data_IF_505084154413
#
_entry.id   IF_505084154413
#
_cell.length_a   1.000
_cell.length_b   1.000
_cell.length_c   1.000
_cell.angle_alpha   90.00
_cell.angle_beta   90.00
_cell.angle_gamma   90.00
#
_symmetry.space_group_name_H-M   'P 1'
#
loop_
_entity.id
_entity.type
_entity.pdbx_description
1 polymer ?
#
# COMPACT_ATOMS: atom_id res chain seq x y z
N UNK A 1 -70.69 -48.35 -6.32
CA UNK A 1 -69.81 -47.98 -5.15
C UNK A 1 -69.49 -46.61 -5.17
N UNK A 2 -69.33 -45.56 -3.89
CA UNK A 2 -69.76 -44.32 -3.84
C UNK A 2 -68.11 -43.35 -3.55
N UNK A 3 -67.93 -42.63 -4.72
CA UNK A 3 -66.97 -42.18 -4.18
C UNK A 3 -67.04 -40.69 -3.60
N UNK A 4 -66.63 -40.76 -1.94
CA UNK A 4 -66.77 -39.40 -1.31
C UNK A 4 -66.47 -38.38 -1.75
N UNK A 5 -66.85 -37.22 -1.55
CA UNK A 5 -66.78 -35.91 -1.96
C UNK A 5 -65.95 -35.61 -0.76
N UNK A 6 -64.74 -35.22 -0.60
CA UNK A 6 -63.55 -34.42 0.64
C UNK A 6 -64.33 -32.96 0.50
N UNK A 7 -64.93 -32.86 1.16
CA UNK A 7 -65.75 -31.23 1.53
C UNK A 7 -64.30 -30.89 2.19
N UNK A 8 -63.96 -30.14 1.37
CA UNK A 8 -62.70 -29.29 2.16
C UNK A 8 -63.33 -28.00 2.62
N UNK A 9 -62.81 -28.29 4.15
CA UNK A 9 -63.61 -26.87 4.64
C UNK A 9 -62.76 -25.81 5.29
N UNK A 10 -63.33 -24.87 5.91
CA UNK A 10 -62.28 -23.76 5.81
C UNK A 10 -61.10 -24.14 7.11
N UNK A 11 -60.10 -23.94 7.16
CA UNK A 11 -58.50 -24.12 7.85
C UNK A 11 -58.72 -23.50 9.41
N UNK A 12 -60.06 -22.51 9.11
CA UNK A 12 -59.94 -21.27 10.57
C UNK A 12 -61.33 -21.83 11.05
N UNK A 13 -63.00 -21.77 10.74
CA UNK A 13 -63.36 -21.79 11.95
C UNK A 13 -64.05 -23.62 11.07
N UNK A 14 -63.60 -24.18 10.53
CA UNK A 14 -64.32 -25.88 10.03
C UNK A 14 -65.70 -25.86 9.60
N UNK A 15 -66.53 -24.75 9.69
CA UNK A 15 -67.82 -24.53 9.86
C UNK A 15 -68.44 -24.71 8.41
N UNK A 16 -67.61 -23.91 7.76
CA UNK A 16 -68.15 -23.74 6.41
C UNK A 16 -67.25 -24.34 5.22
N UNK A 17 -67.85 -24.75 4.25
CA UNK A 17 -67.53 -25.44 2.94
C UNK A 17 -66.43 -24.09 1.98
N UNK A 18 -65.20 -24.46 1.86
CA UNK A 18 -64.13 -23.85 1.87
C UNK A 18 -64.00 -23.37 0.29
N UNK A 19 -64.19 -22.44 -0.21
CA UNK A 19 -64.39 -21.82 -1.12
C UNK A 19 -63.10 -21.11 -1.72
N UNK A 20 -62.35 -20.67 -1.21
CA UNK A 20 -60.96 -20.36 -1.61
C UNK A 20 -59.45 -21.12 -1.28
N UNK A 21 -58.71 -21.17 -2.36
CA UNK A 21 -57.59 -21.55 -1.78
C UNK A 21 -56.38 -21.16 -1.80
N UNK A 22 -55.51 -20.97 -0.70
CA UNK A 22 -54.16 -20.12 -0.96
C UNK A 22 -53.12 -20.55 -1.48
N UNK A 23 -52.72 -20.81 -2.54
CA UNK A 23 -51.50 -21.46 -2.88
C UNK A 23 -49.91 -21.55 -2.20
N UNK A 24 -49.75 -20.02 -1.55
CA UNK A 24 -48.99 -20.05 -0.64
C UNK A 24 -48.64 -20.29 1.11
N UNK A 25 -49.56 -20.50 1.22
CA UNK A 25 -49.87 -21.03 2.54
C UNK A 25 -50.50 -22.81 2.27
N UNK A 26 -50.94 -23.20 1.65
CA UNK A 26 -51.74 -24.49 1.00
C UNK A 26 -52.83 -24.96 2.01
N UNK A 27 -53.14 -23.93 2.45
CA UNK A 27 -55.16 -23.77 3.58
C UNK A 27 -55.92 -22.99 2.75
N UNK A 28 -57.07 -24.26 2.67
CA UNK A 28 -58.40 -23.69 2.45
C UNK A 28 -58.87 -22.80 3.15
N UNK A 29 -59.94 -22.14 2.59
CA UNK A 29 -60.99 -20.67 3.30
C UNK A 29 -62.22 -20.82 2.76
N UNK A 30 -63.02 -20.24 3.76
CA UNK A 30 -64.54 -19.21 3.09
C UNK A 30 -64.37 -18.06 2.86
N UNK A 31 -65.17 -17.09 1.85
CA UNK A 31 -64.54 -15.95 1.31
C UNK A 31 -64.23 -15.24 2.85
N UNK A 32 -64.79 -15.37 3.83
CA UNK A 32 -64.44 -14.12 4.70
C UNK A 32 -63.08 -14.23 5.55
N UNK A 33 -62.77 -15.81 6.06
CA UNK A 33 -61.24 -15.64 6.52
C UNK A 33 -60.39 -15.91 5.35
N UNK A 34 -60.40 -16.25 3.87
CA UNK A 34 -59.65 -15.59 2.91
C UNK A 34 -59.28 -14.78 2.76
N UNK A 35 -60.23 -13.30 2.53
CA UNK A 35 -60.31 -11.64 2.55
C UNK A 35 -59.13 -11.51 4.24
N UNK A 36 -59.82 -12.22 5.10
CA UNK A 36 -58.79 -11.70 6.28
C UNK A 36 -57.54 -11.89 6.32
N UNK A 37 -57.42 -13.12 5.60
CA UNK A 37 -55.54 -13.93 5.41
C UNK A 37 -54.95 -12.83 4.31
N UNK A 38 -55.79 -12.79 3.58
CA UNK A 38 -54.90 -11.13 2.32
C UNK A 38 -54.80 -10.60 3.06
N UNK A 39 -55.61 -9.42 4.23
CA UNK A 39 -55.39 -8.56 4.25
C UNK A 39 -54.09 -8.51 5.72
N UNK A 40 -54.16 -9.49 6.32
CA UNK A 40 -52.76 -9.79 7.51
C UNK A 40 -51.87 -9.93 6.51
N UNK A 41 -51.72 -10.63 5.15
CA UNK A 41 -50.35 -10.68 4.03
C UNK A 41 -49.93 -9.32 3.97
N UNK A 42 -51.23 -8.53 3.61
CA UNK A 42 -51.01 -6.34 3.07
C UNK A 42 -50.08 -6.16 4.38
N UNK A 43 -50.80 -6.33 5.69
CA UNK A 43 -50.24 -5.70 6.53
C UNK A 43 -48.89 -6.06 7.04
N UNK A 44 -48.78 -7.25 7.21
CA UNK A 44 -47.39 -8.17 7.14
C UNK A 44 -46.23 -7.58 6.09
N UNK A 45 -46.84 -7.51 4.76
CA UNK A 45 -45.87 -6.76 4.00
C UNK A 45 -44.90 -5.72 4.09
N UNK A 46 -46.65 -4.78 3.93
CA UNK A 46 -46.15 -3.44 4.63
C UNK A 46 -45.19 -3.21 5.78
N UNK A 47 -44.91 -4.26 7.09
CA UNK A 47 -44.64 -3.68 8.13
C UNK A 47 -43.31 -4.74 8.09
N UNK A 48 -42.99 -5.78 7.71
CA UNK A 48 -41.97 -6.10 7.38
C UNK A 48 -41.27 -6.08 6.60
N UNK A 49 -41.80 -5.39 5.08
CA UNK A 49 -41.08 -5.31 3.90
C UNK A 49 -40.85 -4.60 3.48
N UNK A 50 -41.85 -3.36 3.61
CA UNK A 50 -41.68 -1.98 3.40
C UNK A 50 -40.72 -0.97 4.48
N UNK A 51 -41.28 -1.16 5.79
CA UNK A 51 -40.38 0.02 6.59
C UNK A 51 -39.11 -0.62 6.81
N UNK A 52 -38.81 -1.94 6.51
CA UNK A 52 -37.31 -2.51 6.68
C UNK A 52 -36.58 -1.95 5.14
N UNK A 53 -36.90 -2.31 3.92
CA UNK A 53 -36.46 -1.47 3.07
C UNK A 53 -36.50 0.48 3.13
N UNK A 54 -37.57 1.18 3.50
CA UNK A 54 -37.50 2.68 3.55
C UNK A 54 -36.41 2.70 4.74
N UNK A 55 -36.07 2.12 5.56
CA UNK A 55 -35.11 2.18 7.13
C UNK A 55 -33.90 1.81 6.22
N UNK A 56 -33.85 0.93 5.22
CA UNK A 56 -32.40 0.83 4.59
C UNK A 56 -32.21 2.25 4.13
N UNK A 57 -33.04 2.57 3.19
CA UNK A 57 -32.82 3.36 2.63
C UNK A 57 -32.67 4.84 2.97
N UNK A 58 -32.93 5.23 4.38
CA UNK A 58 -32.39 5.90 4.69
C UNK A 58 -31.14 6.13 5.80
N UNK A 59 -30.98 4.70 6.04
CA UNK A 59 -29.62 4.51 6.44
C UNK A 59 -28.40 4.92 5.47
N UNK A 60 -28.95 4.25 4.08
CA UNK A 60 -27.88 4.72 3.11
C UNK A 60 -27.70 5.95 2.24
N UNK A 61 -28.94 6.83 2.51
CA UNK A 61 -28.83 8.68 2.06
C UNK A 61 -28.05 9.14 3.77
N UNK A 62 -28.20 8.88 5.26
CA UNK A 62 -27.67 9.40 6.10
C UNK A 62 -25.73 8.73 6.25
N UNK A 63 -25.87 7.80 5.44
CA UNK A 63 -23.84 7.31 5.33
C UNK A 63 -23.49 7.99 3.78
N UNK A 64 -24.51 9.30 3.26
CA UNK A 64 -23.49 9.81 1.71
C UNK A 64 -23.42 11.37 2.98
N UNK A 65 -24.11 11.46 3.94
CA UNK A 65 -24.35 12.93 4.97
C UNK A 65 -22.80 12.49 5.50
N UNK A 66 -22.23 11.80 6.24
CA UNK A 66 -20.99 10.98 6.96
C UNK A 66 -19.62 10.93 5.88
N UNK A 67 -19.97 11.27 4.84
CA UNK A 67 -18.85 11.12 3.90
C UNK A 67 -17.76 12.49 3.84
N UNK A 68 -17.74 13.05 5.48
CA UNK A 68 -17.23 13.63 6.74
C UNK A 68 -16.13 12.88 6.63
N UNK A 69 -16.30 11.62 6.99
CA UNK A 69 -15.63 10.48 8.34
C UNK A 69 -14.86 9.80 6.59
N UNK A 70 -15.40 9.81 5.40
CA UNK A 70 -14.73 8.80 4.37
C UNK A 70 -13.57 10.44 4.34
N UNK A 71 -13.67 11.02 4.38
CA UNK A 71 -12.57 12.23 4.30
C UNK A 71 -11.34 12.14 5.36
N UNK A 72 -11.55 11.34 6.37
CA UNK A 72 -10.07 10.80 7.68
C UNK A 72 -9.69 9.74 7.09
N UNK A 73 -10.14 8.39 6.33
CA UNK A 73 -9.53 7.61 5.37
C UNK A 73 -8.92 8.47 4.81
N UNK A 74 -9.23 9.47 3.38
CA UNK A 74 -8.20 9.86 2.21
C UNK A 74 -7.06 10.65 3.18
N UNK A 75 -7.40 11.39 4.41
CA UNK A 75 -6.24 12.20 5.00
C UNK A 75 -5.02 10.94 5.44
N UNK A 76 -5.73 10.37 6.04
CA UNK A 76 -4.64 9.04 6.46
C UNK A 76 -4.26 8.87 5.46
N UNK A 77 -4.39 8.61 3.85
CA UNK A 77 -3.39 7.97 2.55
C UNK A 77 -2.83 9.19 2.30
N UNK A 78 -3.14 10.39 2.27
CA UNK A 78 -2.29 11.18 2.26
C UNK A 78 -1.00 11.59 2.92
N UNK A 79 -0.83 11.53 4.53
CA UNK A 79 -0.31 11.87 5.49
C UNK A 79 0.60 10.62 5.28
N UNK A 80 0.63 8.88 4.97
CA UNK A 80 1.26 8.30 4.64
C UNK A 80 1.81 8.11 3.05
N UNK A 81 1.36 8.91 2.23
CA UNK A 81 2.03 9.34 0.97
C UNK A 81 3.08 10.37 1.37
N UNK A 82 2.54 11.31 1.82
CA UNK A 82 3.06 12.29 2.48
C UNK A 82 4.88 12.00 3.22
N UNK A 83 4.61 11.26 4.49
CA UNK A 83 5.74 10.37 5.07
C UNK A 83 6.33 9.81 4.52
N UNK A 84 5.95 8.78 3.27
CA UNK A 84 7.05 7.86 2.82
C UNK A 84 7.83 8.78 1.21
N UNK A 85 7.64 9.71 0.89
CA UNK A 85 8.09 10.89 0.00
C UNK A 85 9.10 11.74 1.28
N UNK A 86 8.88 11.46 2.20
CA UNK A 86 10.01 12.40 2.85
C UNK A 86 11.01 11.55 3.28
N UNK A 87 10.49 10.07 3.82
CA UNK A 87 11.66 9.72 3.94
C UNK A 87 12.23 8.88 3.08
N UNK A 88 11.79 8.49 1.97
CA UNK A 88 12.65 8.35 0.40
C UNK A 88 13.76 9.75 0.05
N UNK A 89 13.13 10.90 0.05
CA UNK A 89 14.23 11.80 -0.24
C UNK A 89 15.39 12.17 1.39
N UNK A 90 14.83 12.01 2.52
CA UNK A 90 15.82 11.64 3.83
C UNK A 90 16.84 11.15 3.39
N UNK A 91 16.39 9.63 3.22
CA UNK A 91 17.09 8.70 2.92
C UNK A 91 18.59 8.78 1.45
N UNK A 92 17.52 9.59 0.64
CA UNK A 92 18.70 9.53 -1.02
C UNK A 92 19.58 10.86 -0.17
N UNK A 93 19.41 12.14 0.60
CA UNK A 93 19.88 13.00 0.85
C UNK A 93 21.39 12.25 1.66
N UNK A 94 20.39 11.70 2.62
CA UNK A 94 22.11 11.01 3.42
C UNK A 94 22.86 9.82 2.26
N UNK A 95 22.76 9.14 1.53
CA UNK A 95 23.34 8.80 0.92
C UNK A 95 24.63 9.28 -0.37
N UNK A 96 23.92 10.81 -0.53
CA UNK A 96 24.13 11.43 -1.38
C UNK A 96 25.69 12.40 -0.15
N UNK A 97 25.39 12.25 0.97
CA UNK A 97 26.28 12.98 1.50
C UNK A 97 27.29 12.35 2.27
N UNK A 98 26.86 10.84 2.55
CA UNK A 98 28.29 9.60 2.80
C UNK A 98 29.21 9.65 1.41
N UNK A 99 28.45 9.62 -0.10
CA UNK A 99 29.12 9.43 -0.80
C UNK A 99 30.07 10.87 -0.90
N UNK A 100 29.53 11.87 -1.17
CA UNK A 100 30.76 13.43 -0.87
C UNK A 100 31.46 12.97 0.22
N UNK A 101 31.13 12.67 1.29
CA UNK A 101 32.15 12.42 2.07
C UNK A 101 33.37 11.58 2.28
N UNK A 102 33.02 10.31 1.58
CA UNK A 102 33.76 9.23 1.02
C UNK A 102 34.63 9.49 0.12
N UNK A 103 34.09 10.34 -1.42
CA UNK A 103 35.11 11.44 -2.14
C UNK A 103 35.74 12.48 -1.53
N UNK A 104 35.65 12.87 -1.03
CA UNK A 104 36.45 13.98 0.10
C UNK A 104 37.57 13.41 0.71
N UNK A 105 37.28 12.55 1.30
CA UNK A 105 38.23 11.74 2.29
C UNK A 105 39.36 11.28 1.29
N UNK A 106 39.12 10.40 0.09
CA UNK A 106 39.69 9.40 -1.09
C UNK A 106 40.52 10.70 -1.45
N UNK A 107 39.70 11.78 -1.80
CA UNK A 107 40.79 13.41 -2.75
C UNK A 107 41.87 13.16 -1.71
N UNK A 108 41.13 13.50 -0.35
CA UNK A 108 42.47 14.45 0.29
C UNK A 108 43.57 13.40 0.61
N UNK A 109 43.15 11.78 0.97
CA UNK A 109 44.35 11.06 0.69
C UNK A 109 44.93 11.00 -0.73
N UNK A 110 44.50 11.05 -1.69
CA UNK A 110 45.51 10.77 -2.50
C UNK A 110 46.51 12.10 -2.61
N UNK A 111 45.84 13.30 -2.38
CA UNK A 111 46.59 14.80 -2.39
C UNK A 111 47.57 14.37 -1.72
N UNK A 112 47.64 13.89 -0.30
CA UNK A 112 48.80 13.73 0.53
C UNK A 112 49.75 12.84 0.34
N UNK A 113 49.29 11.57 -0.60
CA UNK A 113 50.11 10.73 -1.35
C UNK A 113 50.99 11.36 -2.71
N UNK A 114 50.51 12.81 -3.23
CA UNK A 114 51.00 13.65 -4.01
C UNK A 114 51.91 14.31 -3.82
N UNK A 115 51.49 14.90 -2.70
CA UNK A 115 52.67 15.68 -1.91
C UNK A 115 53.83 15.33 -1.54
N UNK A 116 53.55 13.60 -0.76
CA UNK A 116 54.67 13.69 0.21
C UNK A 116 55.82 13.16 -1.05
N UNK A 117 54.81 12.35 -2.73
CA UNK A 117 55.97 12.55 -3.35
C UNK A 117 56.23 13.12 -3.88
N UNK A 118 56.02 14.50 -4.03
CA UNK A 118 56.64 15.72 -4.96
C UNK A 118 57.92 15.80 -3.99
N UNK A 119 57.40 16.01 -2.51
CA UNK A 119 59.13 16.39 -1.48
C UNK A 119 59.67 15.21 -2.01
N UNK A 120 59.41 14.09 -2.20
CA UNK A 120 60.55 13.02 -2.03
C UNK A 120 61.60 13.02 -3.52
N UNK A 121 61.02 13.73 -4.88
CA UNK A 121 61.37 13.95 -6.01
C UNK A 121 62.37 15.18 -5.75
N UNK A 122 61.79 15.86 -4.82
CA UNK A 122 62.34 17.05 -4.83
C UNK A 122 63.94 17.43 -4.06
N UNK A 123 63.80 16.07 -2.91
CA UNK A 123 64.88 15.75 -1.89
C UNK A 123 65.94 15.13 -2.59
N UNK A 124 65.51 14.06 -3.27
CA UNK A 124 66.65 12.87 -4.41
C UNK A 124 66.74 13.94 -5.50
N UNK A 125 66.37 15.02 -6.05
CA UNK A 125 67.14 16.22 -7.17
C UNK A 125 68.09 16.96 -6.45
N UNK A 126 68.06 17.21 -5.63
CA UNK A 126 68.40 18.56 -4.64
C UNK A 126 70.16 17.71 -4.09
N UNK A 127 69.86 16.90 -3.12
CA UNK A 127 70.88 16.04 -3.14
C UNK A 127 71.33 15.16 -4.30
N UNK A 128 71.42 15.12 -5.49
CA UNK A 128 71.33 14.30 -6.78
C UNK A 128 72.10 12.79 -6.32
N UNK A 129 70.59 12.30 -6.09
CA UNK A 129 71.09 10.93 -5.17
C UNK A 129 69.97 10.32 -6.23
N UNK A 130 69.83 9.81 -7.45
CA UNK A 130 69.10 9.36 -8.02
C UNK A 130 69.94 7.92 -8.88
N UNK A 131 69.68 7.16 -8.92
CA UNK A 131 69.91 5.71 -9.95
C UNK A 131 68.12 5.29 -10.99
N UNK A 132 68.69 4.38 -11.41
CA UNK A 132 67.43 4.03 -12.65
C UNK A 132 66.67 3.04 -11.79
N UNK A 133 66.52 3.05 -10.68
CA UNK A 133 65.68 2.33 -10.23
C UNK A 133 65.06 2.98 -8.90
N UNK A 134 65.24 4.36 -8.66
CA UNK A 134 64.88 5.37 -7.86
C UNK A 134 63.38 5.92 -9.10
N UNK A 135 64.25 5.80 -10.59
CA UNK A 135 63.34 6.69 -11.46
C UNK A 135 62.07 5.71 -11.86
N UNK A 136 61.89 4.04 -11.72
CA UNK A 136 61.79 3.23 -11.97
C UNK A 136 60.42 3.33 -10.72
N UNK A 137 60.77 3.91 -9.32
CA UNK A 137 60.23 3.39 -8.33
C UNK A 137 58.94 4.20 -8.56
N UNK A 138 59.57 5.60 -8.91
CA UNK A 138 58.99 7.17 -8.99
C UNK A 138 57.85 6.93 -10.18
N UNK A 139 58.30 6.16 -11.46
CA UNK A 139 57.04 6.05 -12.33
C UNK A 139 56.09 4.89 -11.92
N UNK A 140 55.84 4.03 -11.27
CA UNK A 140 55.36 2.85 -10.58
C UNK A 140 54.32 3.78 -9.63
N UNK A 141 55.12 4.73 -8.76
CA UNK A 141 54.02 5.55 -7.99
C UNK A 141 53.18 6.58 -8.64
N UNK A 142 53.70 6.87 -9.77
CA UNK A 142 52.94 7.67 -10.80
C UNK A 142 51.65 7.65 -11.25
N UNK A 143 52.09 6.34 -12.20
CA UNK A 143 50.84 5.49 -12.79
C UNK A 143 49.87 4.89 -11.58
N UNK A 144 50.36 4.56 -10.29
CA UNK A 144 49.34 4.23 -9.38
C UNK A 144 48.79 5.51 -8.96
N UNK A 145 49.13 6.41 -8.74
CA UNK A 145 48.28 7.63 -8.26
C UNK A 145 47.34 8.24 -9.23
N UNK A 146 47.62 7.61 -10.67
CA UNK A 146 46.77 7.89 -11.72
C UNK A 146 45.70 6.94 -12.07
N UNK A 147 45.93 5.93 -11.46
CA UNK A 147 45.17 4.68 -11.39
C UNK A 147 43.83 5.08 -10.63
N UNK A 148 44.25 5.30 -9.40
CA UNK A 148 43.27 5.65 -7.87
C UNK A 148 42.52 6.65 -8.42
N UNK A 149 43.23 8.05 -8.99
CA UNK A 149 42.36 8.93 -9.72
C UNK A 149 41.61 8.77 -10.56
N UNK A 150 41.65 7.64 -11.78
CA UNK A 150 41.19 7.39 -12.09
C UNK A 150 39.40 6.60 -12.09
N UNK A 151 39.84 6.17 -10.50
CA UNK A 151 38.83 5.07 -10.26
C UNK A 151 37.53 5.66 -9.50
N UNK A 152 38.18 7.22 -8.69
CA UNK A 152 37.62 7.83 -8.38
C UNK A 152 36.51 8.75 -9.41
N UNK A 153 36.53 8.62 -10.15
CA UNK A 153 35.82 9.47 -11.79
C UNK A 153 34.86 8.68 -12.02
N UNK A 154 35.06 7.06 -11.55
CA UNK A 154 33.64 6.33 -12.57
C UNK A 154 32.76 6.03 -11.38
N UNK A 155 31.73 5.60 -12.04
CA UNK A 155 30.11 5.49 -11.19
C UNK A 155 29.96 3.84 -10.65
N UNK A 156 31.38 3.14 -10.20
CA UNK A 156 31.09 2.25 -9.56
C UNK A 156 30.95 2.05 -8.20
N UNK A 157 31.28 2.96 -7.67
CA UNK A 157 31.51 3.24 -6.02
C UNK A 157 30.10 3.59 -5.33
N UNK A 158 28.26 3.33 -6.62
CA UNK A 158 27.75 3.51 -5.62
C UNK A 158 27.14 2.15 -5.56
N UNK A 159 28.00 0.88 -5.32
CA UNK A 159 27.55 -0.31 -4.61
C UNK A 159 28.23 -0.54 -3.32
N UNK A 160 28.63 0.22 -2.74
CA UNK A 160 29.02 0.41 -1.54
C UNK A 160 28.47 0.64 -0.01
N UNK A 161 27.31 1.78 -0.75
CA UNK A 161 26.18 2.44 0.19
C UNK A 161 24.87 1.27 0.15
N UNK A 162 24.87 0.89 -0.70
CA UNK A 162 23.80 -0.03 -0.65
C UNK A 162 23.87 -1.16 0.49
N UNK A 163 25.06 -1.90 0.88
CA UNK A 163 25.53 -2.16 1.63
C UNK A 163 25.25 -2.02 3.48
N UNK A 164 25.20 -0.54 3.71
CA UNK A 164 24.93 -0.21 4.80
C UNK A 164 23.59 0.80 5.03
N UNK A 165 22.76 0.62 4.18
CA UNK A 165 21.59 1.38 4.57
C UNK A 165 20.43 0.21 4.93
N UNK A 166 20.50 -1.46 5.29
CA UNK A 166 19.93 -2.43 5.52
C UNK A 166 19.79 -2.58 6.57
N UNK A 167 20.21 -1.62 7.83
CA UNK A 167 20.27 -2.09 9.23
C UNK A 167 19.51 -0.66 10.05
#
# INVERSE_FOLDING_TARGET
MATGISSNRCSICEKNAAMCNCIGCKAFFCMKHFNEHRQQLTIQFDVDVVEAHDKLLEQINQMEELKNTSSDLFSTIDQWETSTIEIVKRTADRARQQLTQLLDNEKETLRKQFDSLTQEIRRRREEDEFAENDLRQFREKINKLQQSLKQLAQPNNIDVIASQIGQ
#
